data_IF_485661524618
#
_entry.id   IF_485661524618
#
_cell.length_a   1.000
_cell.length_b   1.000
_cell.length_c   1.000
_cell.angle_alpha   90.00
_cell.angle_beta   90.00
_cell.angle_gamma   90.00
#
_symmetry.space_group_name_H-M   'P 1'
#
loop_
_entity.id
_entity.type
_entity.pdbx_description
1 polymer ?
#
# COMPACT_ATOMS: atom_id res chain seq x y z
N UNK A 1 -0.46 17.33 -3.35
CA UNK A 1 -1.07 16.99 -4.51
C UNK A 1 -1.43 17.77 -5.46
N UNK A 2 -1.68 17.15 -6.36
CA UNK A 2 -2.20 18.61 -7.86
C UNK A 2 -3.65 18.82 -7.94
N UNK A 3 -4.79 18.62 -7.06
CA UNK A 3 -5.68 19.24 -6.55
C UNK A 3 -5.52 20.05 -5.73
N UNK A 4 -4.51 20.04 -4.75
CA UNK A 4 -4.38 21.51 -3.98
C UNK A 4 -3.82 22.70 -4.43
N UNK A 5 -2.72 22.26 -5.57
CA UNK A 5 -1.86 22.74 -6.40
C UNK A 5 -3.00 23.57 -7.43
N UNK A 6 -3.68 22.88 -8.15
CA UNK A 6 -4.88 23.54 -8.99
C UNK A 6 -5.81 24.31 -8.45
N UNK A 7 -6.43 23.95 -7.19
CA UNK A 7 -6.92 25.31 -6.32
C UNK A 7 -6.21 26.37 -6.02
N UNK A 8 -5.19 26.58 -6.18
CA UNK A 8 -4.03 27.34 -5.32
C UNK A 8 -3.29 28.15 -6.57
N UNK A 9 -3.78 27.79 -7.75
CA UNK A 9 -3.67 28.65 -9.30
C UNK A 9 -5.10 29.27 -9.63
N UNK A 10 -6.19 28.93 -9.16
CA UNK A 10 -7.39 28.82 -9.66
C UNK A 10 -8.86 28.56 -8.43
N UNK A 11 -9.22 29.67 -7.81
CA UNK A 11 -10.17 29.97 -7.03
C UNK A 11 -11.30 29.18 -7.16
N UNK A 12 -11.79 30.03 -8.57
CA UNK A 12 -12.85 29.70 -9.75
C UNK A 12 -13.12 28.16 -10.08
N UNK A 13 -11.70 27.08 -9.97
CA UNK A 13 -12.21 26.22 -10.96
C UNK A 13 -13.06 24.94 -10.01
N UNK A 14 -13.95 24.38 -10.76
CA UNK A 14 -14.52 22.84 -10.07
C UNK A 14 -13.29 22.19 -10.20
N UNK A 15 -13.54 21.32 -8.78
CA UNK A 15 -12.13 20.72 -8.10
C UNK A 15 -13.17 19.07 -7.99
N UNK A 16 -12.67 17.95 -8.95
CA UNK A 16 -13.23 16.56 -8.38
C UNK A 16 -12.06 15.57 -8.76
N UNK A 17 -12.02 14.86 -7.23
CA UNK A 17 -11.24 13.90 -7.24
C UNK A 17 -12.25 12.27 -6.92
N UNK A 18 -12.09 11.53 -7.62
CA UNK A 18 -12.57 9.61 -7.34
C UNK A 18 -11.19 9.15 -6.73
N UNK A 19 -12.05 8.24 -5.81
CA UNK A 19 -11.12 7.72 -4.99
C UNK A 19 -11.95 6.08 -5.11
N UNK A 20 -11.31 5.23 -5.23
CA UNK A 20 -12.30 3.70 -5.43
C UNK A 20 -11.75 3.25 -3.69
N UNK A 21 -11.46 3.39 -3.09
CA UNK A 21 -11.02 2.94 -1.76
C UNK A 21 -11.51 4.10 -0.73
N UNK A 22 -11.71 4.01 0.41
CA UNK A 22 -12.79 4.25 1.57
C UNK A 22 -11.44 5.94 1.97
N UNK A 23 -10.46 5.59 1.15
CA UNK A 23 -9.07 6.46 2.24
C UNK A 23 -8.12 7.34 1.17
N UNK A 24 -8.71 8.26 1.07
CA UNK A 24 -8.23 9.65 0.01
C UNK A 24 -7.06 9.89 0.38
N UNK A 25 -6.25 10.11 1.74
CA UNK A 25 -5.08 10.26 1.74
C UNK A 25 -4.78 9.74 2.64
N UNK A 26 -3.89 8.98 3.21
CA UNK A 26 -2.94 7.61 4.25
C UNK A 26 -1.68 7.92 4.19
N UNK A 27 -0.68 7.69 5.69
CA UNK A 27 0.68 7.75 5.33
C UNK A 27 0.78 6.06 4.92
N UNK A 28 0.87 5.97 3.50
CA UNK A 28 1.77 4.51 3.11
C UNK A 28 2.95 4.28 3.87
N UNK A 29 4.52 4.89 4.33
CA UNK A 29 5.02 4.23 5.03
C UNK A 29 4.99 4.20 6.33
N UNK A 30 3.50 4.53 7.14
CA UNK A 30 3.62 4.56 8.90
C UNK A 30 2.42 3.21 8.36
N UNK A 31 2.40 2.25 7.53
CA UNK A 31 1.24 1.06 7.90
C UNK A 31 2.20 -0.29 8.46
N UNK A 32 3.10 -0.25 7.79
CA UNK A 32 4.49 -1.42 8.60
C UNK A 32 4.94 -0.83 9.97
N UNK A 33 5.03 0.34 10.52
CA UNK A 33 5.02 0.59 11.51
C UNK A 33 3.74 0.79 12.77
N UNK A 34 2.57 0.46 11.87
CA UNK A 34 1.46 0.49 12.66
C UNK A 34 1.33 -1.05 13.30
N UNK A 35 1.51 -2.10 12.14
CA UNK A 35 1.45 -3.33 12.39
C UNK A 35 2.40 -3.43 13.31
N UNK A 36 3.86 -3.34 13.03
CA UNK A 36 4.66 -3.51 14.40
C UNK A 36 4.52 -2.84 15.78
N UNK A 37 3.48 -1.69 15.83
CA UNK A 37 3.25 -1.44 16.97
C UNK A 37 3.97 0.19 17.87
N UNK A 38 4.55 0.28 16.62
CA UNK A 38 5.66 1.96 17.12
C UNK A 38 4.27 2.96 16.82
N UNK A 39 3.82 2.79 16.11
CA UNK A 39 2.37 3.96 15.74
C UNK A 39 1.46 3.22 16.21
N UNK A 40 0.98 3.74 17.70
CA UNK A 40 -0.31 3.00 18.36
C UNK A 40 -2.19 3.22 17.59
N UNK A 41 -2.25 4.55 17.41
CA UNK A 41 -2.62 5.15 17.06
C UNK A 41 -3.25 5.31 15.26
N UNK A 42 -4.03 4.48 14.89
CA UNK A 42 -4.54 4.04 13.53
C UNK A 42 -5.06 5.34 12.83
N UNK A 43 -5.55 6.63 13.84
CA UNK A 43 -6.19 8.16 13.45
C UNK A 43 -4.89 8.43 12.92
N UNK A 44 -3.32 8.23 13.34
CA UNK A 44 -2.38 9.48 12.52
C UNK A 44 -2.21 8.82 11.44
N UNK A 45 -2.45 7.87 10.78
CA UNK A 45 -2.44 7.41 9.48
C UNK A 45 -2.98 8.20 8.70
N UNK A 46 -3.85 8.58 8.79
CA UNK A 46 -5.21 8.94 7.65
C UNK A 46 -4.85 10.63 7.86
N UNK A 47 -4.37 11.33 6.98
CA UNK A 47 -3.70 12.36 6.68
C UNK A 47 -5.05 13.36 6.48
N UNK A 48 -6.24 13.07 5.40
CA UNK A 48 -6.60 13.63 4.99
C UNK A 48 -8.05 12.93 5.09
N UNK A 49 -9.42 13.89 4.94
CA UNK A 49 -10.55 13.32 4.69
C UNK A 49 -11.53 14.15 3.74
N UNK A 50 -12.44 13.21 3.04
CA UNK A 50 -13.24 14.08 1.80
C UNK A 50 -13.48 15.65 2.09
N UNK A 51 -13.76 15.75 3.84
CA UNK A 51 -14.54 16.78 4.36
C UNK A 51 -13.51 17.95 4.60
N UNK A 52 -12.40 17.70 5.21
CA UNK A 52 -11.45 17.95 5.33
C UNK A 52 -10.44 18.91 4.19
N UNK A 53 -10.88 17.65 2.91
CA UNK A 53 -10.16 18.39 1.36
C UNK A 53 -11.33 19.35 1.21
N UNK A 54 -12.47 19.45 1.32
CA UNK A 54 -13.23 20.19 0.90
C UNK A 54 -13.13 21.67 1.84
N UNK A 55 -13.40 21.51 3.61
CA UNK A 55 -13.29 22.35 4.18
C UNK A 55 -11.61 23.22 3.56
N UNK A 56 -10.83 22.94 3.62
CA UNK A 56 -9.19 23.01 3.00
C UNK A 56 -8.73 23.74 2.02
N UNK A 57 -9.60 23.18 0.43
CA UNK A 57 -8.86 22.88 -0.47
C UNK A 57 -10.49 23.18 -1.50
N UNK A 58 -11.84 23.53 -1.13
CA UNK A 58 -13.07 23.42 -1.64
C UNK A 58 -12.60 22.48 -3.18
N UNK A 59 -12.69 20.82 -2.65
CA UNK A 59 -12.33 19.96 -3.49
C UNK A 59 -13.17 18.99 -2.99
N UNK A 60 -14.27 18.75 -4.32
CA UNK A 60 -15.05 17.51 -4.28
C UNK A 60 -14.15 16.19 -4.11
N UNK A 61 -14.36 15.43 -2.91
CA UNK A 61 -13.48 14.25 -3.04
C UNK A 61 -14.94 13.07 -2.98
N UNK A 62 -15.38 12.25 -3.58
CA UNK A 62 -15.39 11.17 -3.73
C UNK A 62 -15.13 9.68 -3.60
N UNK A 63 -15.15 9.29 -2.35
CA UNK A 63 -14.55 7.87 -1.85
C UNK A 63 -15.47 7.24 -2.67
N UNK A 64 -15.02 5.89 -2.43
CA UNK A 64 -16.01 4.27 -3.27
C UNK A 64 -16.47 4.87 -4.10
N UNK A 65 -15.50 5.46 -5.43
CA UNK A 65 -16.05 5.82 -6.71
C UNK A 65 -14.78 5.14 -7.82
N UNK A 66 -15.39 4.59 -8.37
CA UNK A 66 -14.35 3.87 -9.22
C UNK A 66 -14.57 4.62 -10.86
N UNK A 67 -13.78 5.21 -11.34
CA UNK A 67 -13.72 5.46 -12.70
C UNK A 67 -13.39 4.07 -13.61
N UNK A 68 -14.86 3.67 -14.22
CA UNK A 68 -15.06 2.29 -15.17
C UNK A 68 -14.31 2.45 -16.44
N UNK A 69 -14.73 4.10 -17.54
CA UNK A 69 -14.07 4.38 -18.24
C UNK A 69 -13.78 6.04 -18.70
N UNK A 70 -13.38 5.83 -19.83
CA UNK A 70 -12.96 7.60 -20.31
C UNK A 70 -13.43 7.57 -21.72
N UNK A 71 -14.18 8.71 -22.19
CA UNK A 71 -14.65 8.85 -23.15
C UNK A 71 -14.03 10.44 -23.55
N UNK A 72 -12.83 10.23 -24.46
CA UNK A 72 -12.18 11.50 -24.91
C UNK A 72 -12.58 12.35 -25.92
N UNK A 73 -13.93 12.50 -26.32
CA UNK A 73 -14.84 12.22 -27.35
C UNK A 73 -15.69 13.59 -27.03
N UNK A 74 -16.00 12.99 -26.06
CA UNK A 74 -17.56 13.67 -25.60
C UNK A 74 -16.79 14.66 -24.07
N UNK A 75 -15.28 13.99 -23.21
CA UNK A 75 -14.65 14.28 -22.82
C UNK A 75 -15.59 14.19 -21.15
N UNK A 76 -16.04 12.82 -21.11
CA UNK A 76 -16.38 12.54 -19.84
C UNK A 76 -15.93 11.36 -19.35
N UNK A 77 -15.85 11.31 -18.02
CA UNK A 77 -15.65 9.77 -17.26
C UNK A 77 -17.12 9.15 -16.54
N UNK A 78 -17.09 7.72 -17.25
CA UNK A 78 -18.20 6.87 -16.16
C UNK A 78 -17.76 6.77 -14.83
N UNK A 79 -18.62 6.72 -13.71
CA UNK A 79 -18.06 6.43 -12.36
C UNK A 79 -19.26 5.55 -11.80
N UNK A 80 -17.81 4.79 -11.16
CA UNK A 80 -19.10 3.37 -10.74
C UNK A 80 -19.19 3.83 -8.72
N UNK A 81 -19.92 4.42 -8.55
CA UNK A 81 -20.48 3.97 -6.93
C UNK A 81 -20.49 2.87 -6.52
N UNK A 82 -19.42 2.14 -5.89
CA UNK A 82 -19.04 1.00 -5.46
C UNK A 82 -19.84 0.55 -4.10
N UNK A 83 -20.89 1.78 -3.80
CA UNK A 83 -21.55 0.98 -2.10
C UNK A 83 -22.97 0.51 -3.28
N UNK A 84 -23.46 1.27 -3.72
CA UNK A 84 -25.09 1.13 -4.21
C UNK A 84 -24.61 0.88 -5.90
N UNK A 85 -23.55 0.41 -6.51
CA UNK A 85 -23.36 -0.02 -7.40
C UNK A 85 -23.76 0.80 -9.08
N UNK A 86 -24.18 1.85 -8.68
CA UNK A 86 -24.96 3.02 -9.57
C UNK A 86 -23.73 3.28 -10.50
N UNK A 87 -24.12 3.49 -11.70
CA UNK A 87 -23.14 4.10 -12.74
C UNK A 87 -23.96 6.00 -13.07
N UNK A 88 -22.65 6.49 -13.35
CA UNK A 88 -23.45 7.90 -13.57
C UNK A 88 -21.54 8.45 -14.85
N UNK A 89 -22.49 9.57 -15.86
CA UNK A 89 -21.22 10.39 -16.20
C UNK A 89 -20.80 11.46 -15.64
N UNK A 90 -19.69 11.82 -15.43
CA UNK A 90 -18.96 13.07 -15.19
C UNK A 90 -18.43 13.56 -15.98
N UNK A 91 -18.50 15.09 -16.52
CA UNK A 91 -18.10 15.77 -17.64
C UNK A 91 -16.27 16.64 -16.85
N UNK A 92 -15.44 16.78 -17.79
CA UNK A 92 -13.93 17.02 -17.67
C UNK A 92 -13.84 17.94 -18.80
N UNK A 93 -13.11 19.31 -18.50
CA UNK A 93 -12.35 19.97 -19.06
C UNK A 93 -11.20 19.76 -19.60
N UNK A 94 -10.42 19.19 -18.09
CA UNK A 94 -9.21 18.56 -18.19
C UNK A 94 -9.05 17.69 -16.81
N UNK A 95 -8.40 16.50 -17.28
CA UNK A 95 -8.18 15.31 -16.77
C UNK A 95 -6.91 14.56 -16.22
N UNK A 96 -6.68 14.67 -14.85
CA UNK A 96 -5.22 14.64 -14.62
C UNK A 96 -5.64 12.57 -14.14
N UNK A 97 -4.97 11.79 -14.73
CA UNK A 97 -4.88 10.04 -13.84
C UNK A 97 -3.60 10.24 -12.85
N UNK A 98 -3.96 9.50 -12.03
CA UNK A 98 -3.66 9.35 -10.86
C UNK A 98 -3.81 7.74 -10.08
N UNK A 99 -3.62 6.86 -11.24
CA UNK A 99 -4.48 5.67 -10.86
C UNK A 99 -4.12 4.78 -9.85
N UNK A 100 -2.66 4.97 -9.32
CA UNK A 100 -2.04 4.31 -8.24
C UNK A 100 -1.61 2.79 -9.02
N UNK A 101 -1.11 2.16 -8.08
CA UNK A 101 -0.42 1.25 -8.30
C UNK A 101 -1.46 0.12 -7.42
N UNK A 102 -1.41 -1.69 -7.91
CA UNK A 102 -1.73 -2.57 -7.44
C UNK A 102 -0.40 -3.52 -7.05
N UNK A 103 -0.62 -3.90 -6.13
CA UNK A 103 0.68 -5.12 -5.56
C UNK A 103 0.39 -6.38 -7.00
N UNK A 104 2.02 -6.98 -7.41
CA UNK A 104 1.89 -7.99 -8.01
C UNK A 104 1.86 -9.30 -7.21
N UNK A 105 0.54 -9.83 -7.29
CA UNK A 105 0.47 -11.65 -6.76
C UNK A 105 1.26 -12.40 -7.93
N UNK A 106 2.28 -12.85 -7.45
CA UNK A 106 2.99 -13.92 -8.64
C UNK A 106 2.08 -15.35 -8.53
N UNK A 107 1.34 -16.29 -9.54
CA UNK A 107 0.99 -16.99 -9.73
C UNK A 107 1.61 -18.19 -9.12
N UNK A 108 1.57 -18.06 -7.61
CA UNK A 108 2.34 -19.74 -7.16
C UNK A 108 1.52 -20.53 -6.48
N UNK A 109 1.23 -21.76 -6.43
CA UNK A 109 0.77 -22.55 -5.90
C UNK A 109 0.17 -22.06 -4.37
N UNK A 110 -0.94 -22.43 -3.97
CA UNK A 110 -1.46 -21.92 -2.46
C UNK A 110 -1.18 -20.06 -2.13
N UNK A 111 -1.18 -19.55 -3.22
CA UNK A 111 -1.12 -17.95 -3.02
C UNK A 111 -2.41 -17.54 -2.39
N UNK A 112 -3.26 -17.87 -2.82
CA UNK A 112 -5.17 -18.09 -2.31
C UNK A 112 -5.28 -18.12 -0.88
N UNK A 113 -4.36 -18.90 -0.29
CA UNK A 113 -4.22 -19.12 1.23
C UNK A 113 -4.89 -17.76 2.06
N UNK A 114 -5.91 -18.04 2.77
CA UNK A 114 -6.70 -16.70 3.57
C UNK A 114 -5.58 -16.02 4.60
N UNK A 115 -3.99 -16.50 5.01
CA UNK A 115 -2.76 -16.43 6.06
C UNK A 115 -1.87 -15.85 4.83
N UNK A 116 -1.99 -15.45 3.44
CA UNK A 116 -0.94 -14.87 2.54
C UNK A 116 -1.91 -13.40 2.33
N UNK A 117 -0.68 -12.05 2.76
CA UNK A 117 -1.12 -11.22 2.54
C UNK A 117 -0.38 -10.26 1.59
N UNK A 118 -0.75 -9.06 1.16
CA UNK A 118 -0.05 -7.86 0.14
C UNK A 118 -0.28 -6.91 1.34
N UNK A 119 0.91 -5.65 1.62
CA UNK A 119 0.37 -4.52 2.00
C UNK A 119 0.39 -3.27 0.77
N UNK A 120 -0.56 -2.68 1.00
CA UNK A 120 -0.92 -1.63 0.11
C UNK A 120 -1.57 -0.44 0.35
N UNK A 121 -2.70 -0.50 1.11
CA UNK A 121 -3.32 0.12 1.98
C UNK A 121 -3.55 -0.02 3.49
N UNK A 122 -4.57 1.00 3.63
CA UNK A 122 -5.62 0.44 4.87
C UNK A 122 -5.75 -0.72 5.04
N UNK A 123 -7.35 -1.33 4.67
CA UNK A 123 -7.75 -2.41 4.67
C UNK A 123 -6.49 -3.58 4.48
N UNK A 124 -6.00 -3.66 3.74
CA UNK A 124 -4.55 -4.23 3.78
C UNK A 124 -4.07 -4.89 5.35
N UNK A 125 -3.78 -3.42 5.76
CA UNK A 125 -3.24 -3.73 7.02
C UNK A 125 -3.81 -3.87 8.33
N UNK A 126 -5.11 -3.59 8.16
CA UNK A 126 -6.45 -3.69 9.04
C UNK A 126 -6.23 -5.49 8.81
N UNK A 127 -6.46 -6.29 8.10
CA UNK A 127 -6.85 -7.49 7.56
C UNK A 127 -5.23 -8.61 8.06
N UNK A 128 -4.06 -7.67 8.30
CA UNK A 128 -2.64 -8.33 8.89
C UNK A 128 -2.96 -8.60 10.22
N UNK A 129 -3.68 -7.25 10.79
CA UNK A 129 -3.67 -7.02 12.00
C UNK A 129 -4.17 -7.95 12.85
N UNK A 130 -5.11 -7.74 11.79
CA UNK A 130 -6.74 -9.07 12.19
C UNK A 130 -6.08 -10.25 12.60
N UNK A 131 -5.23 -10.68 11.53
CA UNK A 131 -4.89 -12.11 11.31
C UNK A 131 -3.91 -12.72 12.34
N UNK A 132 -3.23 -11.68 12.57
CA UNK A 132 -1.90 -11.78 13.79
C UNK A 132 -2.68 -11.75 15.21
N UNK A 133 -4.16 -11.25 15.35
CA UNK A 133 -4.58 -11.12 16.44
C UNK A 133 -5.19 -12.09 16.72
N UNK A 134 -6.22 -12.79 15.56
CA UNK A 134 -7.14 -13.92 15.92
C UNK A 134 -6.11 -15.20 15.99
N UNK A 135 -5.06 -15.30 14.93
CA UNK A 135 -4.04 -16.77 14.76
C UNK A 135 -3.25 -16.95 15.73
N UNK A 136 -2.08 -15.35 16.46
CA UNK A 136 -1.04 -15.84 17.14
C UNK A 136 -0.16 -16.30 16.72
N UNK A 137 0.02 -15.42 15.08
CA UNK A 137 1.47 -17.32 15.00
C UNK A 137 2.35 -16.97 15.29
N UNK A 138 3.07 -17.73 15.66
CA UNK A 138 4.63 -18.16 16.31
C UNK A 138 5.82 -17.82 15.08
N UNK A 139 5.21 -18.09 13.93
CA UNK A 139 5.79 -17.57 12.55
C UNK A 139 4.86 -16.73 11.72
N UNK A 140 5.81 -16.06 10.82
CA UNK A 140 5.91 -15.55 9.86
C UNK A 140 6.83 -15.15 8.45
N UNK A 141 6.53 -15.54 7.37
CA UNK A 141 7.02 -15.15 6.55
C UNK A 141 6.59 -14.22 5.22
N UNK A 142 7.67 -13.79 4.77
CA UNK A 142 8.11 -12.23 4.27
C UNK A 142 8.78 -12.73 2.60
N UNK A 143 7.62 -12.44 1.82
CA UNK A 143 8.56 -12.83 0.35
C UNK A 143 8.68 -11.78 -0.42
N UNK A 144 10.37 -11.00 -0.61
CA UNK A 144 10.60 -10.26 -1.27
C UNK A 144 11.13 -9.08 -0.48
N UNK A 145 12.38 -9.13 -0.91
CA UNK A 145 13.56 -8.10 0.17
C UNK A 145 13.90 -6.93 -0.07
N UNK A 146 12.57 -6.11 -1.08
CA UNK A 146 12.61 -4.76 -0.83
C UNK A 146 12.27 -3.94 0.36
N UNK A 147 11.78 -2.95 0.50
CA UNK A 147 11.43 -1.50 1.27
C UNK A 147 10.71 -2.19 1.96
N UNK A 148 9.32 -2.67 1.28
CA UNK A 148 8.27 -3.17 2.21
C UNK A 148 8.55 -4.60 3.11
N UNK A 149 9.42 -5.24 2.32
CA UNK A 149 9.38 -6.38 2.82
C UNK A 149 10.29 -6.26 3.93
N UNK A 150 11.12 -5.55 4.14
CA UNK A 150 12.44 -4.96 5.46
C UNK A 150 10.79 -4.45 6.19
N UNK A 151 11.05 -3.40 5.83
CA UNK A 151 9.84 -3.00 7.19
C UNK A 151 8.79 -4.04 7.73
N UNK A 152 8.15 -4.83 6.72
CA UNK A 152 7.08 -5.67 7.19
C UNK A 152 8.13 -7.19 8.24
N UNK A 153 9.44 -7.23 7.67
CA UNK A 153 10.11 -8.38 8.38
C UNK A 153 10.59 -7.56 9.91
N UNK A 154 10.86 -6.67 9.78
CA UNK A 154 10.90 -5.69 10.95
C UNK A 154 10.03 -5.68 12.46
N UNK A 155 8.93 -5.27 11.38
CA UNK A 155 7.52 -5.23 12.27
C UNK A 155 6.70 -6.52 13.26
N UNK A 156 7.37 -7.57 12.23
CA UNK A 156 6.79 -9.05 12.64
C UNK A 156 8.02 -9.30 13.84
N UNK A 157 9.28 -8.92 13.40
CA UNK A 157 10.07 -9.40 15.10
C UNK A 157 9.70 -8.60 16.16
N UNK A 158 9.56 -7.00 15.77
CA UNK A 158 9.23 -6.24 17.31
C UNK A 158 7.93 -6.58 17.37
N UNK A 159 7.06 -7.34 16.81
CA UNK A 159 6.42 -8.35 17.62
C UNK A 159 6.50 -9.52 18.95
N UNK A 160 7.81 -10.18 18.54
CA UNK A 160 8.09 -11.12 18.62
C UNK A 160 7.89 -12.02 18.14
N UNK A 161 6.95 -12.51 16.84
CA UNK A 161 7.45 -12.92 15.55
C UNK A 161 8.94 -13.54 15.25
N UNK A 162 8.83 -15.09 15.13
CA UNK A 162 9.80 -15.40 14.35
C UNK A 162 9.75 -15.38 12.83
N UNK A 163 10.73 -14.73 12.04
CA UNK A 163 10.64 -14.15 10.81
C UNK A 163 11.47 -14.50 10.18
N UNK A 164 10.81 -15.58 8.46
CA UNK A 164 11.57 -15.88 7.24
C UNK A 164 11.23 -14.45 6.84
N UNK A 165 12.76 -14.27 5.80
CA UNK A 165 12.48 -13.39 4.50
C UNK A 165 13.00 -14.30 3.24
N UNK A 166 12.47 -13.79 2.06
CA UNK A 166 12.48 -14.85 1.16
C UNK A 166 12.77 -13.95 -0.21
N UNK A 167 13.86 -13.58 -0.94
CA UNK A 167 14.33 -12.90 -2.13
C UNK A 167 15.07 -14.23 -2.87
N UNK A 168 14.28 -13.49 -4.06
CA UNK A 168 14.77 -14.00 -5.29
C UNK A 168 15.75 -13.59 -6.14
N UNK A 169 16.32 -12.23 -5.86
CA UNK A 169 17.76 -11.91 -6.29
C UNK A 169 18.43 -12.13 -5.73
N UNK A 170 19.81 -12.18 -5.67
CA UNK A 170 20.85 -12.13 -4.35
C UNK A 170 21.47 -11.73 -3.95
N UNK A 171 20.44 -10.51 -3.26
CA UNK A 171 20.52 -9.66 -2.44
C UNK A 171 18.91 -9.08 -2.13
N UNK A 172 19.36 -8.69 -0.71
CA UNK A 172 17.87 -7.39 -0.35
C UNK A 172 18.23 -6.20 -0.87
N UNK A 173 17.01 -5.34 -0.90
CA UNK A 173 17.72 -4.24 -1.68
C UNK A 173 18.40 -4.12 -2.69
N UNK A 174 17.82 -4.12 -3.92
CA UNK A 174 18.84 -4.50 -5.30
C UNK A 174 18.58 -3.00 -5.46
N UNK A 175 18.21 -1.76 -5.33
CA UNK A 175 18.12 -0.65 -5.73
C UNK A 175 19.89 0.17 -4.95
N UNK A 176 20.49 -0.49 -4.13
CA UNK A 176 21.62 -0.52 -3.48
C UNK A 176 22.90 -1.03 -3.98
N UNK A 177 23.91 -0.97 -3.89
CA UNK A 177 25.47 -1.23 -4.13
C UNK A 177 25.08 -2.71 -3.02
N UNK A 178 26.02 -3.69 -3.52
CA UNK A 178 26.48 -5.20 -2.96
C UNK A 178 26.84 -5.18 -1.88
N UNK A 179 28.22 -4.01 -1.77
CA UNK A 179 28.20 -4.00 -0.60
C UNK A 179 27.59 -3.16 0.79
N UNK A 180 26.63 -2.29 -0.05
CA UNK A 180 25.82 -1.92 0.74
C UNK A 180 24.60 -2.44 1.51
N UNK A 181 24.41 -3.28 0.74
CA UNK A 181 23.66 -4.51 0.98
C UNK A 181 23.80 -5.19 1.77
N UNK A 182 25.54 -5.75 1.78
CA UNK A 182 26.08 -6.70 3.46
C UNK A 182 25.60 -5.80 4.32
N UNK A 183 25.76 -4.68 5.10
CA UNK A 183 25.15 -4.02 6.40
C UNK A 183 23.73 -4.76 6.75
N UNK A 184 22.90 -4.44 5.58
CA UNK A 184 21.38 -4.91 5.80
C UNK A 184 21.85 -6.65 6.08
N UNK A 185 21.95 -7.52 5.37
CA UNK A 185 22.34 -8.72 5.52
C UNK A 185 23.12 -9.43 6.85
N UNK A 186 23.96 -8.37 7.25
CA UNK A 186 24.62 -8.11 8.72
C UNK A 186 23.84 -8.06 10.14
N UNK A 187 22.89 -7.13 9.82
CA UNK A 187 21.76 -6.71 10.63
C UNK A 187 20.73 -7.36 10.63
N UNK A 188 20.14 -7.76 9.43
CA UNK A 188 19.32 -9.36 9.71
C UNK A 188 19.43 -10.47 10.40
N UNK A 189 21.08 -10.65 10.01
CA UNK A 189 21.64 -11.90 10.67
C UNK A 189 21.97 -11.93 12.41
N UNK A 190 22.48 -10.75 12.59
CA UNK A 190 22.16 -10.17 13.88
C UNK A 190 21.00 -10.20 15.22
N UNK A 191 19.91 -10.13 14.29
CA UNK A 191 18.70 -10.07 15.01
C UNK A 191 18.21 -11.33 14.72
N UNK A 192 18.80 -12.15 14.50
CA UNK A 192 18.65 -13.93 14.08
C UNK A 192 17.26 -14.31 13.30
N UNK A 193 16.44 -13.32 12.48
CA UNK A 193 16.08 -13.66 11.15
C UNK A 193 16.83 -14.36 10.36
N UNK A 194 16.07 -15.43 9.93
CA UNK A 194 16.05 -16.24 9.15
C UNK A 194 15.88 -15.31 7.43
N UNK A 195 17.30 -15.75 6.37
CA UNK A 195 16.71 -15.02 5.10
C UNK A 195 17.41 -16.01 4.14
N UNK A 196 16.76 -16.60 3.06
CA UNK A 196 16.45 -17.38 2.63
C UNK A 196 16.76 -16.79 0.98
N UNK A 197 17.82 -17.29 0.14
CA UNK A 197 17.53 -16.83 -1.24
C UNK A 197 17.14 -18.09 -2.30
N UNK A 198 16.29 -17.83 -2.83
CA UNK A 198 15.90 -18.95 -4.09
C UNK A 198 16.92 -19.31 -5.30
N UNK A 199 18.36 -19.08 -4.81
CA UNK A 199 19.20 -19.48 -5.81
C UNK A 199 19.45 -21.20 -5.38
N UNK A 200 19.80 -22.04 -6.35
CA UNK A 200 20.48 -23.19 -6.32
C UNK A 200 20.81 -23.31 -5.15
N UNK A 201 20.51 -24.41 -3.96
CA UNK A 201 21.60 -24.83 -3.49
C UNK A 201 22.52 -25.86 -3.74
N UNK A 202 24.05 -25.49 -3.62
CA UNK A 202 24.95 -25.90 -3.80
C UNK A 202 25.34 -27.89 -3.55
N UNK A 203 23.95 -28.33 -2.79
CA UNK A 203 23.55 -29.59 -2.45
C UNK A 203 22.50 -30.18 -3.24
N UNK A 204 22.10 -29.69 -4.47
CA UNK A 204 21.57 -29.96 -5.23
C UNK A 204 21.74 -30.33 -6.62
#
# INVERSE_FOLDING_TARGET
>A
SAAARARRLSESAEIIMFERGEFVSFANCGLPYHIGGEIQDRSKLLLQTPESFLARFNVDVRVMSQVVSINRQTKTVTVKNLIDNNEYNESYDFLLLSPGAAPIVPPIPGIENPLTHSLRNIPDMDRIIRTIEMNKPEHATVVGGGFIGLEMMEAFHQRGIKTTLIEQANQVMTSVDKEMAGFIHEEIRNQGICLLYTSPSPRD
#
